data_IF_167564133138
#
_entry.id   IF_167564133138
#
_cell.length_a   1.000
_cell.length_b   1.000
_cell.length_c   1.000
_cell.angle_alpha   90.00
_cell.angle_beta   90.00
_cell.angle_gamma   90.00
#
_symmetry.space_group_name_H-M   'P 1'
#
loop_
_entity.id
_entity.type
_entity.pdbx_description
1 polymer ?
#
# COMPACT_ATOMS: atom_id res chain seq x y z
N UNK A 1 1.14 48.45 59.36
CA UNK A 1 0.59 47.29 58.41
C UNK A 1 0.15 47.70 57.25
N UNK A 2 0.46 46.98 56.23
CA UNK A 2 0.07 47.12 54.31
C UNK A 2 0.55 46.93 53.84
N UNK A 3 0.54 45.55 53.47
CA UNK A 3 1.02 44.88 52.60
C UNK A 3 0.94 44.98 51.27
N UNK A 4 1.79 45.06 50.27
CA UNK A 4 1.87 45.50 48.82
C UNK A 4 2.39 44.42 48.07
N UNK A 5 1.62 43.02 47.24
CA UNK A 5 1.52 42.16 47.00
C UNK A 5 1.44 42.64 45.39
N UNK A 6 2.98 42.31 45.29
CA UNK A 6 3.29 42.57 43.53
C UNK A 6 3.14 41.23 42.96
N UNK A 7 1.83 40.66 42.26
CA UNK A 7 1.55 40.16 40.91
C UNK A 7 2.75 39.13 40.05
N UNK A 8 3.38 38.44 39.95
CA UNK A 8 4.46 38.46 39.06
C UNK A 8 3.77 37.55 37.85
N UNK A 9 3.12 38.01 37.06
CA UNK A 9 2.14 36.66 35.75
C UNK A 9 3.19 36.30 34.97
N UNK A 10 3.56 34.86 34.82
CA UNK A 10 4.66 34.41 34.30
C UNK A 10 3.63 33.92 32.86
N UNK A 11 4.10 34.39 32.03
CA UNK A 11 3.43 33.91 30.34
C UNK A 11 4.17 32.94 30.09
N UNK A 12 4.14 31.33 29.90
CA UNK A 12 4.77 29.79 29.71
C UNK A 12 3.96 30.33 28.11
N UNK A 13 4.89 30.45 27.10
CA UNK A 13 4.77 30.44 25.45
C UNK A 13 5.22 28.94 25.70
N UNK A 14 3.60 28.67 24.74
CA UNK A 14 3.97 26.90 24.71
C UNK A 14 4.86 27.01 23.20
N UNK A 15 6.02 26.05 23.18
CA UNK A 15 6.24 25.94 22.35
C UNK A 15 5.37 24.77 21.39
N UNK A 16 4.68 25.08 20.84
CA UNK A 16 3.89 24.06 19.99
C UNK A 16 4.76 23.42 18.50
N UNK A 17 5.73 22.51 19.15
CA UNK A 17 6.68 21.70 18.16
C UNK A 17 6.28 21.51 16.80
N UNK A 18 6.51 21.81 15.67
CA UNK A 18 6.22 21.95 14.40
C UNK A 18 5.88 19.94 13.59
N UNK A 19 4.80 19.49 13.40
CA UNK A 19 4.85 18.39 13.17
C UNK A 19 6.27 17.68 12.42
N UNK A 20 6.87 16.90 12.17
CA UNK A 20 7.58 16.39 11.29
C UNK A 20 7.37 16.16 10.33
N UNK A 21 7.98 17.31 9.29
CA UNK A 21 8.10 17.19 8.20
C UNK A 21 7.87 15.65 7.79
N UNK A 22 7.26 14.43 7.77
CA UNK A 22 7.31 13.19 7.06
C UNK A 22 7.82 13.70 5.63
N UNK A 23 9.21 13.43 5.21
CA UNK A 23 9.08 13.73 3.58
C UNK A 23 8.49 12.49 2.76
N UNK A 24 7.22 12.77 2.61
CA UNK A 24 6.24 12.02 1.64
C UNK A 24 7.42 11.35 0.36
N UNK A 25 7.65 10.47 0.46
CA UNK A 25 8.36 9.96 -0.71
C UNK A 25 7.44 9.37 -1.60
N UNK A 26 6.77 9.60 -2.59
CA UNK A 26 5.77 8.97 -3.17
C UNK A 26 6.50 8.00 -4.45
N UNK A 27 7.74 8.44 -4.70
CA UNK A 27 8.69 7.68 -5.66
C UNK A 27 9.50 6.72 -5.55
N UNK A 28 9.83 5.89 -5.92
CA UNK A 28 11.23 4.93 -5.53
C UNK A 28 10.88 3.35 -5.46
N UNK A 29 11.83 2.97 -5.31
CA UNK A 29 11.47 1.49 -4.88
C UNK A 29 11.26 0.92 -3.64
N UNK A 30 9.60 0.04 -3.32
CA UNK A 30 9.45 0.25 -2.21
C UNK A 30 8.68 -1.78 -2.37
N UNK A 31 9.39 -2.10 -0.82
CA UNK A 31 8.89 -3.76 -0.84
C UNK A 31 7.40 -3.75 -0.58
N UNK A 32 6.95 -4.16 -1.29
CA UNK A 32 5.35 -4.81 -0.53
C UNK A 32 5.41 -6.02 -0.08
N UNK A 33 4.53 -5.78 0.93
CA UNK A 33 4.49 -6.81 2.47
C UNK A 33 2.74 -7.25 2.40
N UNK A 34 2.74 -7.74 1.67
CA UNK A 34 1.41 -8.87 1.50
C UNK A 34 1.15 -9.70 3.08
N UNK A 35 0.18 -9.36 3.41
CA UNK A 35 -0.18 -10.34 4.61
C UNK A 35 -0.96 -11.21 4.18
N UNK A 36 -0.75 -12.71 4.42
CA UNK A 36 -1.52 -13.28 4.11
C UNK A 36 -2.11 -14.27 2.59
N UNK A 37 -1.78 -13.50 1.57
CA UNK A 37 -1.77 -14.49 0.49
C UNK A 37 -0.97 -15.07 0.19
N UNK A 38 -1.32 -16.55 -0.26
CA UNK A 38 -0.99 -17.57 -0.42
C UNK A 38 -0.04 -17.33 -1.88
N UNK A 39 0.92 -16.76 -1.70
CA UNK A 39 2.07 -16.80 -2.80
C UNK A 39 3.47 -16.51 -2.03
N UNK A 40 4.93 -17.17 -3.18
CA UNK A 40 5.62 -17.21 -2.82
C UNK A 40 6.43 -15.98 -3.27
N UNK A 41 6.20 -15.31 -4.21
CA UNK A 41 6.63 -13.88 -4.90
C UNK A 41 6.47 -13.14 -3.67
N UNK A 42 7.94 -12.34 -3.13
CA UNK A 42 8.41 -10.98 -2.56
C UNK A 42 8.14 -9.91 -3.94
N UNK A 43 7.05 -8.94 -3.46
CA UNK A 43 7.35 -8.04 -4.63
C UNK A 43 8.06 -6.61 -4.66
N UNK A 44 8.77 -6.24 -5.17
CA UNK A 44 9.11 -4.23 -5.11
C UNK A 44 8.22 -4.07 -6.14
N UNK A 45 7.72 -2.84 -5.88
CA UNK A 45 6.97 -1.91 -6.60
C UNK A 45 7.71 -0.94 -6.88
N UNK A 46 8.24 -0.43 -8.24
CA UNK A 46 9.11 0.73 -8.31
C UNK A 46 7.39 1.55 -8.73
N UNK A 47 7.96 2.57 -8.09
CA UNK A 47 6.87 3.82 -8.34
C UNK A 47 7.40 5.25 -8.94
N UNK A 48 7.04 5.66 -9.96
CA UNK A 48 7.32 6.64 -10.73
C UNK A 48 6.16 7.84 -10.88
N UNK A 49 6.35 8.95 -11.59
CA UNK A 49 5.46 9.78 -11.75
C UNK A 49 4.54 9.55 -12.69
N UNK A 50 3.32 9.75 -13.22
CA UNK A 50 2.23 9.77 -13.93
C UNK A 50 1.81 11.29 -14.41
N UNK A 51 0.94 11.46 -15.10
CA UNK A 51 0.11 12.76 -15.57
C UNK A 51 -0.67 12.91 -14.31
N UNK A 52 -0.44 13.81 -13.86
CA UNK A 52 -1.86 14.52 -12.90
C UNK A 52 -1.73 13.49 -12.00
N UNK A 53 -2.39 13.25 -10.59
CA UNK A 53 -2.41 13.10 -9.30
C UNK A 53 -2.38 11.49 -9.25
N UNK A 54 -1.59 11.33 -9.71
CA UNK A 54 -0.89 9.61 -9.58
C UNK A 54 0.51 9.39 -9.47
N UNK A 55 0.52 8.13 -9.05
CA UNK A 55 1.50 6.97 -9.25
C UNK A 55 1.76 6.03 -9.92
N UNK A 56 3.10 5.90 -11.33
CA UNK A 56 2.61 4.55 -12.23
C UNK A 56 3.40 3.47 -10.83
N UNK A 57 2.49 2.47 -10.74
CA UNK A 57 3.66 1.61 -10.35
C UNK A 57 4.13 0.22 -11.22
N UNK A 58 4.96 -0.54 -11.02
CA UNK A 58 5.28 -1.39 -11.75
C UNK A 58 5.50 -1.92 -10.93
N UNK A 59 5.60 -3.54 -10.77
CA UNK A 59 5.56 -4.84 -9.92
C UNK A 59 6.75 -5.35 -10.34
N UNK A 60 7.74 -5.40 -9.73
CA UNK A 60 8.42 -6.58 -10.03
C UNK A 60 8.46 -8.07 -8.64
N UNK A 61 8.24 -9.14 -9.30
CA UNK A 61 8.54 -10.01 -8.65
C UNK A 61 9.57 -10.80 -8.47
N UNK A 62 10.30 -10.90 -6.82
CA UNK A 62 11.21 -11.76 -6.32
C UNK A 62 11.42 -13.02 -5.96
N UNK A 63 11.60 -14.22 -6.60
CA UNK A 63 12.26 -14.10 -7.69
C UNK A 63 10.57 -14.34 -8.89
N UNK A 64 11.40 -14.58 -9.95
CA UNK A 64 9.98 -14.30 -11.14
C UNK A 64 9.39 -15.79 -11.18
N UNK A 65 9.51 -16.73 -11.07
CA UNK A 65 9.13 -17.94 -10.74
C UNK A 65 7.79 -18.21 -11.29
N UNK A 66 7.48 -17.63 -12.86
CA UNK A 66 6.12 -17.53 -12.74
C UNK A 66 4.91 -16.93 -12.89
N UNK A 67 5.48 -15.91 -12.09
CA UNK A 67 4.74 -14.72 -11.56
C UNK A 67 4.47 -13.22 -12.97
N UNK A 68 3.06 -13.52 -12.94
CA UNK A 68 2.83 -12.35 -13.83
C UNK A 68 3.23 -10.76 -13.31
N UNK A 69 3.40 -10.16 -13.79
CA UNK A 69 4.27 -9.10 -13.68
C UNK A 69 3.30 -7.94 -13.84
N UNK A 70 2.75 -7.31 -13.56
CA UNK A 70 2.18 -6.19 -13.59
C UNK A 70 2.22 -4.19 -13.57
N UNK A 71 1.52 -3.62 -13.94
CA UNK A 71 1.99 -2.24 -13.89
C UNK A 71 0.43 -1.49 -14.05
N UNK A 72 0.51 0.00 -13.65
CA UNK A 72 -0.74 0.55 -13.75
C UNK A 72 -0.83 1.91 -13.41
N UNK A 73 -1.16 2.78 -13.16
CA UNK A 73 -1.32 4.15 -12.78
C UNK A 73 -1.99 4.05 -11.36
N UNK A 74 -2.06 4.43 -10.33
CA UNK A 74 -2.71 4.36 -8.86
C UNK A 74 -3.02 5.96 -8.84
N UNK A 75 -4.33 6.22 -9.06
CA UNK A 75 -4.92 7.58 -8.91
C UNK A 75 -5.07 7.73 -7.38
N UNK A 76 -4.48 9.38 -6.95
CA UNK A 76 -4.39 9.83 -5.52
C UNK A 76 -6.54 10.25 -5.50
N UNK A 77 -6.70 10.22 -4.55
CA UNK A 77 -8.23 10.61 -3.60
C UNK A 77 -8.30 10.69 -2.65
N UNK A 78 -8.11 11.66 -2.00
CA UNK A 78 -8.26 11.88 -0.45
C UNK A 78 -7.60 11.48 0.21
N UNK A 79 -6.10 11.86 -0.17
CA UNK A 79 -5.18 10.92 0.66
C UNK A 79 -4.77 9.64 0.04
N UNK A 80 -5.44 9.36 -0.99
CA UNK A 80 -5.16 7.39 -0.79
C UNK A 80 -4.81 7.32 -2.27
N UNK A 81 -4.01 6.43 -2.51
CA UNK A 81 -3.90 6.13 -3.91
C UNK A 81 -4.90 4.44 -4.05
N UNK A 82 -5.31 4.38 -5.18
CA UNK A 82 -6.46 3.21 -5.87
C UNK A 82 -5.37 2.84 -7.13
N UNK A 83 -4.96 1.69 -6.98
CA UNK A 83 -4.58 0.94 -8.43
C UNK A 83 -5.63 -0.32 -8.80
N UNK A 84 -5.73 -0.79 -10.14
CA UNK A 84 -6.98 -1.63 -10.33
C UNK A 84 -5.88 -2.18 -11.54
N UNK A 85 -4.92 -3.72 -11.71
CA UNK A 85 -5.31 -4.61 -12.20
C UNK A 85 -5.18 -5.59 -12.20
N UNK A 86 -5.39 -6.19 -13.12
CA UNK A 86 -5.64 -7.52 -13.72
C UNK A 86 -4.47 -8.83 -14.15
N UNK A 87 -4.62 -9.85 -12.85
CA UNK A 87 -3.50 -10.45 -12.54
C UNK A 87 -3.94 -11.65 -12.56
N UNK A 88 -3.30 -12.58 -14.12
CA UNK A 88 -3.58 -13.51 -14.77
C UNK A 88 -3.28 -15.10 -13.31
N UNK A 89 -1.99 -14.32 -12.90
CA UNK A 89 -2.14 -16.24 -11.97
C UNK A 89 -2.35 -15.23 -10.39
N UNK A 90 -3.65 -14.43 -10.09
CA UNK A 90 -3.44 -13.74 -8.96
C UNK A 90 -4.21 -14.69 -7.55
N UNK A 91 -4.88 -15.68 -7.73
CA UNK A 91 -4.98 -16.60 -7.07
C UNK A 91 -4.75 -18.40 -6.96
N UNK A 92 -3.58 -18.59 -6.34
CA UNK A 92 -2.89 -20.23 -6.66
C UNK A 92 -3.80 -21.42 -5.80
N UNK A 93 -4.20 -22.19 -6.55
CA UNK A 93 -4.65 -23.23 -6.18
C UNK A 93 -4.03 -24.32 -5.48
N UNK A 94 -4.05 -25.33 -4.37
CA UNK A 94 -3.75 -26.21 -4.34
C UNK A 94 -1.75 -26.27 -4.41
N UNK A 95 -0.71 -26.79 -4.97
CA UNK A 95 0.96 -26.64 -4.78
C UNK A 95 0.85 -25.19 -5.27
N UNK A 96 1.85 -24.15 -4.31
CA UNK A 96 2.09 -22.64 -4.88
C UNK A 96 2.86 -22.83 -6.30
N UNK A 97 3.53 -23.67 -6.63
CA UNK A 97 4.64 -23.41 -7.75
C UNK A 97 4.01 -24.46 -8.96
N UNK A 98 3.17 -25.26 -9.10
CA UNK A 98 2.80 -26.29 -9.86
C UNK A 98 1.18 -26.26 -10.18
N UNK A 99 0.48 -25.44 -8.74
CA UNK A 99 -1.00 -25.94 -8.72
C UNK A 99 -1.65 -24.89 -9.74
N UNK A 100 -3.09 -25.03 -9.83
CA UNK A 100 -3.86 -24.22 -10.97
C UNK A 100 -3.83 -23.09 -10.21
N UNK A 101 -3.52 -21.59 -11.38
CA UNK A 101 -3.79 -20.31 -10.73
C UNK A 101 -5.09 -20.12 -11.64
N UNK A 102 -6.09 -18.98 -10.64
CA UNK A 102 -6.73 -18.42 -11.55
C UNK A 102 -6.79 -16.87 -11.23
N UNK A 103 -7.38 -16.20 -12.84
CA UNK A 103 -7.28 -14.61 -12.75
C UNK A 103 -7.66 -14.01 -11.76
N UNK A 104 -7.57 -12.66 -11.28
CA UNK A 104 -7.75 -12.12 -10.24
C UNK A 104 -8.07 -11.06 -10.60
N UNK A 105 -8.90 -9.91 -10.61
CA UNK A 105 -9.15 -8.46 -10.48
C UNK A 105 -8.66 -7.51 -9.13
N UNK A 106 -7.85 -7.36 -8.98
CA UNK A 106 -6.65 -7.02 -7.68
C UNK A 106 -7.07 -5.50 -7.48
N UNK A 107 -7.67 -4.79 -6.44
CA UNK A 107 -7.70 -3.02 -6.33
C UNK A 107 -6.86 -3.40 -5.36
N UNK A 108 -6.10 -2.54 -5.32
CA UNK A 108 -5.55 -1.87 -3.97
C UNK A 108 -5.39 -0.68 -3.67
N UNK A 109 -5.43 -0.34 -2.57
CA UNK A 109 -6.02 1.08 -2.00
C UNK A 109 -5.16 1.19 -0.49
N UNK A 110 -4.31 2.08 -0.67
CA UNK A 110 -3.49 2.52 0.91
C UNK A 110 -3.04 4.17 0.67
N UNK A 111 -2.95 4.33 1.73
CA UNK A 111 -2.80 5.91 2.57
C UNK A 111 -1.67 6.54 2.34
N UNK A 112 -1.23 7.64 1.31
CA UNK A 112 -0.54 8.44 0.70
C UNK A 112 0.71 8.47 2.24
N UNK A 113 0.47 8.68 2.71
CA UNK A 113 1.27 9.12 4.14
C UNK A 113 1.64 7.71 5.04
N UNK A 114 1.23 7.02 5.47
CA UNK A 114 1.33 5.67 6.18
C UNK A 114 1.71 4.36 5.61
N UNK A 115 1.64 4.98 4.11
CA UNK A 115 2.05 3.30 3.25
C UNK A 115 1.24 2.24 3.56
N UNK A 116 0.09 2.11 4.42
CA UNK A 116 -0.80 1.31 4.62
C UNK A 116 -2.11 0.83 4.33
N UNK A 117 -1.82 0.01 3.47
CA UNK A 117 -3.15 -0.93 2.73
C UNK A 117 -3.58 -1.60 2.25
N UNK A 118 -4.45 -1.93 1.69
CA UNK A 118 -5.54 -3.56 1.60
C UNK A 118 -5.77 -3.39 -0.05
N UNK A 119 -5.13 -4.74 -0.07
CA UNK A 119 -5.50 -5.64 -1.57
C UNK A 119 -7.01 -5.76 -1.43
N UNK A 120 -7.80 -5.79 -2.29
CA UNK A 120 -9.09 -6.54 -2.59
C UNK A 120 -8.92 -7.28 -3.88
N UNK A 121 -9.11 -8.66 -4.16
CA UNK A 121 -8.78 -9.55 -4.92
C UNK A 121 -10.02 -10.04 -5.19
N UNK A 122 -10.79 -9.78 -6.44
CA UNK A 122 -11.51 -10.72 -6.55
C UNK A 122 -11.47 -11.55 -8.11
N UNK A 123 -12.46 -12.73 -8.19
CA UNK A 123 -12.24 -13.87 -9.08
C UNK A 123 -13.78 -14.20 -9.44
N UNK A 124 -14.18 -14.53 -10.72
CA UNK A 124 -15.11 -15.28 -10.99
C UNK A 124 -15.43 -16.74 -10.74
N UNK A 125 -14.40 -17.74 -10.92
CA UNK A 125 -14.31 -18.76 -10.64
C UNK A 125 -13.13 -19.41 -9.79
N UNK A 126 -13.20 -19.22 -8.20
CA UNK A 126 -12.14 -19.44 -7.50
C UNK A 126 -11.70 -21.12 -7.80
N UNK A 127 -10.61 -21.64 -6.03
CA UNK A 127 -10.42 -22.90 -6.25
C UNK A 127 -11.47 -23.86 -6.31
N UNK A 128 -12.51 -23.64 -5.88
CA UNK A 128 -14.06 -24.43 -5.37
C UNK A 128 -14.64 -24.11 -6.56
N UNK A 129 -14.52 -23.19 -7.64
CA UNK A 129 -15.23 -23.18 -8.88
C UNK A 129 -16.18 -22.31 -8.76
N UNK A 130 -16.49 -21.25 -7.06
CA UNK A 130 -17.12 -20.44 -7.10
C UNK A 130 -16.50 -19.04 -7.67
N UNK A 131 -17.29 -18.11 -7.53
CA UNK A 131 -16.83 -16.40 -7.38
C UNK A 131 -16.36 -16.24 -6.63
N UNK A 132 -15.66 -15.67 -6.30
CA UNK A 132 -15.33 -14.85 -4.39
C UNK A 132 -14.42 -13.92 -4.60
N UNK A 133 -14.47 -13.37 -3.31
CA UNK A 133 -13.03 -11.27 -2.83
C UNK A 133 -12.77 -12.08 -1.52
N UNK A 134 -11.48 -11.42 -1.66
CA UNK A 134 -10.33 -12.24 -0.49
C UNK A 134 -9.62 -10.46 -0.36
N UNK A 135 -9.23 -10.74 0.50
CA UNK A 135 -8.47 -8.94 1.17
C UNK A 135 -7.49 -9.26 2.12
N UNK A 136 -6.28 -8.74 1.78
CA UNK A 136 -5.04 -9.09 2.23
C UNK A 136 -4.43 -7.40 2.78
N UNK A 137 -4.06 -7.57 4.00
CA UNK A 137 -3.45 -6.07 4.37
C UNK A 137 -2.06 -5.71 3.84
N UNK A 138 -1.83 -5.16 3.51
CA UNK A 138 -0.26 -4.59 3.38
C UNK A 138 0.48 -3.14 3.69
N UNK A 139 1.57 -3.15 3.86
CA UNK A 139 2.50 -1.94 3.45
C UNK A 139 3.84 -2.20 2.85
N UNK A 140 3.70 -0.66 2.38
CA UNK A 140 4.86 -0.29 0.75
C UNK A 140 6.26 -0.12 2.40
N UNK A 141 7.09 -0.64 2.44
CA UNK A 141 8.19 -0.49 2.93
C UNK A 141 9.46 0.28 1.87
N UNK A 142 9.89 1.72 2.30
CA UNK A 142 10.88 2.01 1.38
C UNK A 142 12.25 0.73 1.28
N UNK A 143 13.00 0.58 0.51
CA UNK A 143 14.01 0.21 -0.10
C UNK A 143 15.73 0.74 -0.28
#
# INVERSE_FOLDING_TARGET
MKSVLISLIVACASVLGAPPALADTPHGNFELRLDGRYDFHTWIWALASCDGDCVHVQAIPQPIARAFPYAGDARLADGRYTLAVDVPDGLRCGNVYYGATIPTHDVYSWDATTRVGVLTSSFDAGCDGNPGTLTYPFVLSLM
#
